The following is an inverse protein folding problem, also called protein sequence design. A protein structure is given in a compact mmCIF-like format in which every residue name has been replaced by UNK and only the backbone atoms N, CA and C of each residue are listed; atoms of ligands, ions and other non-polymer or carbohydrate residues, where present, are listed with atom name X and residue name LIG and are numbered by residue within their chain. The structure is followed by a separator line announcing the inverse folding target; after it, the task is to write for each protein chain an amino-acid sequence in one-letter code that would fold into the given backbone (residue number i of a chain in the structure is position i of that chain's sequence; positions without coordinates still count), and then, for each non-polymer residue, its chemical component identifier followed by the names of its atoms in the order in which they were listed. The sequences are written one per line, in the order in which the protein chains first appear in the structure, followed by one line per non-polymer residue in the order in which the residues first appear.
data_IF_551817968518
#
_entry.id   IF_551817968518
#
_cell.length_a   1.000
_cell.length_b   1.000
_cell.length_c   1.000
_cell.angle_alpha   90.00
_cell.angle_beta   90.00
_cell.angle_gamma   90.00
#
_symmetry.space_group_name_H-M   'P 1'
#
loop_
_entity.id
_entity.type
_entity.pdbx_description
1 polymer ?
#
# COMPACT_ATOMS: atom_id res chain seq x y z
N UNK A 1 -3.48 -24.50 49.69
CA UNK A 1 -4.52 -25.27 48.37
C UNK A 1 -3.67 -23.90 47.30
N UNK A 2 -3.39 -23.79 46.69
CA UNK A 2 -2.37 -22.45 45.85
C UNK A 2 -3.19 -22.97 44.55
N UNK A 3 -3.44 -22.06 43.95
CA UNK A 3 -4.48 -21.85 42.58
C UNK A 3 -3.38 -21.95 41.72
N UNK A 4 -2.85 -22.67 40.28
CA UNK A 4 -2.15 -22.19 39.67
C UNK A 4 -2.18 -20.68 38.98
N UNK A 5 -1.71 -20.33 38.69
CA UNK A 5 -1.40 -18.86 38.04
C UNK A 5 -1.03 -19.30 36.50
N UNK A 6 -2.00 -19.35 36.19
CA UNK A 6 -2.11 -19.10 34.57
C UNK A 6 -1.26 -18.49 34.11
N UNK A 7 -0.25 -18.94 33.67
CA UNK A 7 0.65 -17.75 33.35
C UNK A 7 0.13 -17.30 31.13
N UNK A 8 -0.77 -17.11 30.94
CA UNK A 8 -1.26 -16.42 29.94
C UNK A 8 0.11 -15.48 29.52
N UNK A 9 0.62 -16.20 29.07
CA UNK A 9 2.18 -15.08 27.84
C UNK A 9 1.75 -14.04 28.16
N UNK A 10 1.96 -12.85 28.90
CA UNK A 10 2.06 -11.47 29.00
C UNK A 10 1.71 -11.14 27.47
N UNK A 11 0.86 -10.37 27.14
CA UNK A 11 0.48 -9.88 25.99
C UNK A 11 1.83 -9.09 25.21
N UNK A 12 2.65 -8.43 25.89
CA UNK A 12 3.68 -7.37 25.24
C UNK A 12 4.92 -8.89 24.79
N UNK A 13 5.08 -9.42 25.48
CA UNK A 13 5.85 -10.86 25.27
C UNK A 13 5.52 -11.56 23.50
N UNK A 14 4.19 -12.36 23.48
CA UNK A 14 3.89 -12.85 22.29
C UNK A 14 4.17 -11.93 21.37
N UNK A 15 3.76 -10.01 21.43
CA UNK A 15 4.10 -9.04 20.24
C UNK A 15 5.41 -8.93 19.72
N UNK A 16 6.26 -8.42 21.06
CA UNK A 16 7.45 -8.84 21.10
C UNK A 16 8.72 -9.82 20.14
N UNK A 17 7.49 -11.06 20.63
CA UNK A 17 8.12 -12.02 19.65
C UNK A 17 7.30 -12.20 18.17
N UNK A 18 6.43 -11.86 18.18
CA UNK A 18 5.55 -11.12 16.47
C UNK A 18 6.36 -10.18 15.81
N UNK A 19 6.96 -9.71 16.46
CA UNK A 19 7.54 -8.23 15.34
C UNK A 19 8.75 -8.52 15.42
N UNK A 20 9.57 -9.46 15.84
CA UNK A 20 10.83 -9.68 15.88
C UNK A 20 11.08 -11.01 14.73
N UNK A 21 9.84 -12.17 14.58
CA UNK A 21 9.92 -12.78 13.78
C UNK A 21 9.64 -12.26 11.83
N UNK A 22 8.76 -11.04 11.99
CA UNK A 22 8.38 -10.03 10.89
C UNK A 22 9.35 -9.11 10.31
N UNK A 23 10.47 -8.16 11.42
CA UNK A 23 11.12 -7.32 10.97
C UNK A 23 12.00 -7.62 9.87
N UNK A 24 12.26 -8.73 9.87
CA UNK A 24 13.46 -8.53 8.39
C UNK A 24 12.95 -8.96 7.24
N UNK A 25 11.58 -10.18 7.42
CA UNK A 25 11.13 -9.75 6.17
C UNK A 25 10.13 -8.53 5.42
N UNK A 26 9.57 -7.94 6.39
CA UNK A 26 9.10 -6.30 6.60
C UNK A 26 10.15 -5.57 5.57
N UNK A 27 10.95 -5.49 6.33
CA UNK A 27 12.35 -4.50 5.95
C UNK A 27 12.37 -4.39 4.31
N UNK A 28 13.17 -6.53 4.12
CA UNK A 28 12.86 -6.54 2.57
C UNK A 28 11.88 -6.12 1.66
N UNK A 29 10.72 -6.30 2.42
CA UNK A 29 9.62 -6.59 1.32
C UNK A 29 9.23 -4.73 1.12
N UNK A 30 9.41 -3.57 1.87
CA UNK A 30 9.50 -2.30 2.01
C UNK A 30 10.32 -1.82 1.16
N UNK A 31 11.71 -2.43 1.25
CA UNK A 31 12.67 -1.76 0.50
C UNK A 31 12.59 -1.95 -0.69
N UNK A 32 11.83 -3.44 -1.48
CA UNK A 32 12.15 -4.11 -2.67
C UNK A 32 10.56 -3.06 -2.99
N UNK A 33 9.42 -2.96 -2.61
CA UNK A 33 8.05 -2.02 -2.52
C UNK A 33 8.54 -0.72 -3.61
N UNK A 34 9.05 -0.21 -3.14
CA UNK A 34 9.34 1.38 -3.33
C UNK A 34 11.13 1.68 -3.79
N UNK A 35 11.69 0.32 -3.46
CA UNK A 35 13.39 0.64 -4.20
C UNK A 35 14.16 1.95 -3.89
N UNK A 36 14.08 2.05 -2.27
CA UNK A 36 14.73 2.54 -1.19
C UNK A 36 14.60 2.18 0.20
N UNK A 37 15.99 1.62 0.74
CA UNK A 37 15.93 1.18 1.74
C UNK A 37 15.40 1.97 3.71
N UNK A 38 16.02 3.42 3.20
CA UNK A 38 15.23 4.78 3.98
C UNK A 38 13.81 4.57 4.19
N UNK A 39 12.88 4.99 3.04
CA UNK A 39 11.76 5.18 2.91
C UNK A 39 10.99 4.15 3.12
N UNK A 40 11.82 2.50 2.80
CA UNK A 40 11.23 0.94 3.18
C UNK A 40 11.04 1.30 4.76
N UNK A 41 12.23 1.87 5.41
CA UNK A 41 11.98 1.85 6.99
C UNK A 41 11.15 2.49 7.79
N UNK A 42 10.85 3.91 7.25
CA UNK A 42 9.76 4.75 7.63
C UNK A 42 8.52 4.03 7.41
N UNK A 43 8.09 3.52 6.40
CA UNK A 43 7.17 2.28 6.25
C UNK A 43 6.76 1.59 6.92
N UNK A 44 7.99 0.87 7.09
CA UNK A 44 8.10 -0.40 8.34
C UNK A 44 7.70 -0.19 9.83
N UNK A 45 8.30 1.09 10.07
CA UNK A 45 8.15 1.74 11.48
C UNK A 45 6.65 2.41 11.48
N UNK A 46 5.99 2.90 10.60
CA UNK A 46 4.94 3.17 10.86
C UNK A 46 4.20 2.38 11.02
N UNK A 47 4.01 0.71 10.26
CA UNK A 47 3.26 -0.06 9.95
C UNK A 47 3.43 -1.38 11.60
N UNK A 48 5.07 -0.86 12.23
CA UNK A 48 5.23 -1.70 13.47
C UNK A 48 4.41 -1.06 14.70
N UNK A 49 4.14 0.22 14.57
CA UNK A 49 3.33 0.93 15.73
C UNK A 49 2.26 1.16 15.48
N UNK A 50 1.40 0.93 14.65
CA UNK A 50 -0.21 0.96 13.95
C UNK A 50 -0.61 -0.57 14.49
N UNK A 51 0.49 -1.14 14.19
CA UNK A 51 -0.01 -2.80 14.40
C UNK A 51 0.09 -3.17 15.85
N UNK A 52 1.18 -2.53 16.61
CA UNK A 52 0.97 -2.67 17.79
C UNK A 52 -0.18 -1.84 18.76
N UNK A 53 -0.63 -1.07 18.22
CA UNK A 53 -1.75 -0.26 18.43
C UNK A 53 -3.05 -1.03 18.47
N UNK A 54 -2.77 -2.28 17.79
CA UNK A 54 -3.97 -2.63 17.20
C UNK A 54 -4.25 -4.24 17.68
N UNK A 55 -2.58 -5.20 18.04
CA UNK A 55 -2.72 -6.29 18.38
C UNK A 55 -3.41 -6.88 19.50
N UNK A 56 -3.66 -5.76 20.89
CA UNK A 56 -4.22 -6.59 21.66
C UNK A 56 -6.04 -7.02 21.15
N UNK A 57 -6.75 -6.28 20.38
CA UNK A 57 -8.39 -6.33 19.92
C UNK A 57 -8.33 -7.40 18.87
N UNK A 58 -7.13 -7.76 18.77
CA UNK A 58 -7.11 -9.02 17.45
C UNK A 58 -6.37 -9.95 18.19
N UNK A 59 -7.41 -11.71 17.68
CA UNK A 59 -6.61 -12.68 17.58
C UNK A 59 -5.25 -12.89 17.27
N UNK A 60 -4.11 -13.28 17.50
CA UNK A 60 -3.13 -13.72 16.99
C UNK A 60 -3.18 -14.54 15.83
N UNK A 61 -4.13 -15.48 15.71
CA UNK A 61 -4.35 -15.49 13.98
C UNK A 61 -4.14 -15.29 13.23
N UNK A 62 -4.83 -13.71 13.76
CA UNK A 62 -4.63 -12.91 12.60
C UNK A 62 -3.63 -11.87 12.47
N UNK A 63 -2.79 -12.00 13.27
CA UNK A 63 -1.65 -11.13 13.32
C UNK A 63 -0.78 -10.56 12.07
N UNK A 64 -0.32 -11.84 11.18
CA UNK A 64 0.13 -11.98 10.25
C UNK A 64 -0.14 -11.18 9.03
N UNK A 65 -1.93 -11.50 8.50
CA UNK A 65 -2.42 -10.46 7.55
C UNK A 65 -2.54 -9.71 8.03
N UNK A 66 -3.18 -8.98 9.20
CA UNK A 66 -3.39 -7.66 9.58
C UNK A 66 -1.81 -6.36 10.13
N UNK A 67 -0.79 -7.28 9.96
CA UNK A 67 0.48 -6.65 9.75
C UNK A 67 0.79 -6.48 8.27
N UNK A 68 0.69 -7.41 7.60
CA UNK A 68 0.71 -7.27 6.27
C UNK A 68 -0.10 -6.00 5.15
N UNK A 69 -1.44 -6.16 5.74
CA UNK A 69 -2.48 -5.13 5.50
C UNK A 69 -1.60 -3.77 5.68
N UNK A 70 -1.04 -3.64 7.01
CA UNK A 70 -0.50 -2.79 7.84
C UNK A 70 0.47 -1.55 6.80
N UNK A 71 1.27 -2.77 6.23
CA UNK A 71 3.03 -2.43 5.69
C UNK A 71 2.39 -1.84 4.31
N UNK A 72 2.00 -3.21 3.89
CA UNK A 72 1.50 -2.61 2.43
C UNK A 72 0.90 -1.51 2.20
N UNK A 73 -0.48 -1.07 2.61
CA UNK A 73 -1.15 0.47 2.70
C UNK A 73 -0.38 1.23 3.23
N UNK A 74 1.40 1.10 3.60
CA UNK A 74 2.20 2.49 3.77
C UNK A 74 2.01 3.21 2.90
N UNK A 75 1.96 4.96 2.91
CA UNK A 75 1.89 5.92 2.03
C UNK A 75 3.18 5.41 1.25
N UNK A 76 4.22 5.68 1.95
CA UNK A 76 5.57 5.75 1.39
C UNK A 76 5.66 4.70 0.68
N UNK A 77 5.30 3.38 0.74
CA UNK A 77 4.97 2.13 -0.47
C UNK A 77 4.31 1.83 -1.50
N UNK A 78 2.97 3.46 -1.92
CA UNK A 78 2.20 3.38 -2.87
C UNK A 78 2.78 3.95 -4.46
N UNK A 79 4.19 4.07 -4.55
CA UNK A 79 4.75 4.52 -5.30
C UNK A 79 6.27 4.13 -5.33
N UNK A 80 7.04 3.95 -6.73
CA UNK A 80 8.68 3.83 -6.06
C UNK A 80 9.12 5.07 -5.70
N UNK A 81 10.11 4.90 -4.93
CA UNK A 81 10.65 6.34 -4.78
C UNK A 81 11.74 7.20 -6.17
N UNK A 82 11.56 8.22 -5.70
CA UNK A 82 12.27 9.31 -7.07
C UNK A 82 13.32 8.35 -7.58
N UNK A 83 14.10 7.92 -6.72
CA UNK A 83 15.26 7.67 -6.90
C UNK A 83 15.68 5.98 -6.83
N UNK A 84 14.24 5.12 -7.18
CA UNK A 84 14.61 3.66 -6.90
C UNK A 84 15.67 2.91 -7.70
N UNK A 85 15.90 1.84 -6.70
CA UNK A 85 17.01 1.34 -7.33
C UNK A 85 16.54 0.13 -7.12
N UNK A 86 16.72 -1.07 -7.92
CA UNK A 86 16.38 -2.12 -8.14
C UNK A 86 18.35 -2.84 -8.95
N UNK A 87 18.42 -3.77 -8.53
CA UNK A 87 20.15 -4.44 -9.12
C UNK A 87 19.82 -5.70 -9.27
N UNK A 88 20.88 -5.68 -10.34
CA UNK A 88 21.05 -7.39 -10.61
C UNK A 88 19.25 -7.75 -11.22
N UNK A 89 19.47 -9.02 -10.66
CA UNK A 89 17.58 -9.92 -10.75
C UNK A 89 16.66 -8.99 -10.61
N UNK A 90 17.04 -8.32 -9.12
CA UNK A 90 15.60 -7.32 -9.28
C UNK A 90 15.58 -6.32 -9.65
N UNK A 91 15.93 -5.87 -10.88
CA UNK A 91 15.39 -5.20 -11.86
C UNK A 91 14.31 -5.36 -12.36
N UNK A 92 14.24 -6.93 -12.26
CA UNK A 92 12.49 -6.62 -12.67
C UNK A 92 11.97 -6.61 -12.28
N UNK A 93 11.51 -5.95 -10.91
CA UNK A 93 10.45 -5.39 -9.91
C UNK A 93 10.68 -3.90 -10.46
N UNK A 94 11.32 -3.33 -11.75
CA UNK A 94 10.86 -2.11 -11.56
C UNK A 94 9.46 -2.28 -12.66
N UNK A 95 9.69 -3.12 -13.48
CA UNK A 95 8.33 -2.99 -14.65
C UNK A 95 6.72 -2.77 -14.15
N UNK A 96 6.41 -3.71 -13.02
CA UNK A 96 4.94 -4.25 -12.28
C UNK A 96 4.84 -2.69 -11.10
N UNK A 97 3.34 -2.67 -11.66
CA UNK A 97 2.46 -1.39 -11.18
C UNK A 97 3.34 -1.95 -9.77
N UNK A 98 2.23 -0.83 -9.15
CA UNK A 98 2.82 -0.71 -7.33
C UNK A 98 1.71 -1.79 -6.82
N UNK A 99 0.42 -2.62 -6.87
CA UNK A 99 -0.06 -3.43 -6.36
C UNK A 99 0.76 -4.43 -7.09
N UNK A 100 1.11 -4.93 -8.07
CA UNK A 100 1.16 -6.45 -8.64
C UNK A 100 3.04 -6.86 -8.00
N UNK A 101 3.64 -5.33 -7.92
CA UNK A 101 4.99 -5.66 -7.04
C UNK A 101 4.48 -6.23 -5.71
N UNK A 102 3.88 -5.81 -4.78
CA UNK A 102 3.31 -6.00 -3.77
C UNK A 102 2.82 -7.63 -3.62
N UNK A 103 2.17 -7.84 -4.67
CA UNK A 103 1.71 -9.45 -4.84
C UNK A 103 2.66 -10.22 -4.86
N UNK A 104 3.69 -9.77 -5.86
CA UNK A 104 4.86 -10.58 -5.95
C UNK A 104 5.56 -10.85 -4.59
N UNK A 105 6.20 -9.69 -3.87
CA UNK A 105 6.90 -9.65 -2.55
C UNK A 105 6.19 -9.82 -1.87
N UNK A 106 4.78 -10.03 -1.34
CA UNK A 106 4.15 -10.38 -0.24
C UNK A 106 4.15 -11.95 -0.41
N UNK A 107 4.15 -12.61 -1.70
CA UNK A 107 4.54 -14.10 -1.81
C UNK A 107 6.11 -14.49 -1.21
N UNK A 108 6.77 -13.93 -1.98
CA UNK A 108 9.14 -14.03 -2.24
C UNK A 108 9.47 -13.69 -0.91
N UNK A 109 9.18 -12.29 -0.50
CA UNK A 109 9.68 -11.65 0.45
C UNK A 109 8.68 -12.30 1.87
N UNK A 110 7.70 -11.51 1.96
CA UNK A 110 6.34 -12.27 3.12
C UNK A 110 6.29 -13.52 3.42
N UNK A 111 6.35 -14.75 2.38
CA UNK A 111 6.51 -16.20 2.73
C UNK A 111 4.80 -16.25 3.02
N UNK A 112 3.95 -15.42 2.46
CA UNK A 112 2.38 -15.34 3.07
C UNK A 112 1.88 -16.60 1.94
N UNK A 113 0.88 -17.27 2.04
CA UNK A 113 0.04 -18.21 1.35
C UNK A 113 -0.83 -17.47 0.36
N UNK A 114 -1.43 -17.87 -0.80
CA UNK A 114 -2.44 -17.23 -1.36
C UNK A 114 -3.14 -16.46 -0.62
N UNK A 115 -4.61 -17.08 0.00
CA UNK A 115 -5.30 -16.00 0.74
C UNK A 115 -5.33 -15.50 1.51
N UNK A 116 -3.81 -15.23 2.22
CA UNK A 116 -3.04 -14.54 3.32
C UNK A 116 -2.77 -13.76 2.94
N UNK A 117 -1.94 -13.45 1.48
CA UNK A 117 -1.71 -12.50 0.71
C UNK A 117 -2.64 -11.61 0.12
N UNK A 118 -3.57 -12.16 -0.45
CA UNK A 118 -4.82 -11.56 -1.01
C UNK A 118 -5.44 -10.59 0.06
N UNK A 119 -5.77 -11.45 0.89
CA UNK A 119 -6.33 -10.26 2.35
C UNK A 119 -5.86 -9.45 2.38
N UNK A 120 -4.24 -9.64 2.91
CA UNK A 120 -3.69 -8.90 3.12
C UNK A 120 -3.77 -7.32 2.39
N UNK A 121 -4.01 -8.01 0.79
CA UNK A 121 -4.14 -6.58 0.28
C UNK A 121 -5.36 -6.18 -0.25
N UNK A 122 -6.32 -6.70 0.53
CA UNK A 122 -7.79 -6.68 -0.04
C UNK A 122 -8.65 -6.75 -1.28
N UNK A 123 -7.71 -7.83 -1.71
CA UNK A 123 -8.19 -9.00 -2.76
C UNK A 123 -9.12 -10.17 -2.84
N UNK A 124 -9.65 -10.18 -3.69
CA UNK A 124 -10.26 -11.52 -3.53
C UNK A 124 -9.50 -12.50 -4.21
N UNK A 125 -9.06 -13.83 -4.43
CA UNK A 125 -8.54 -14.75 -4.52
C UNK A 125 -8.01 -14.84 -6.57
N UNK A 126 -9.21 -14.46 -7.11
CA UNK A 126 -8.64 -14.05 -8.54
C UNK A 126 -8.14 -12.92 -8.77
N UNK A 127 -8.63 -11.80 -8.20
CA UNK A 127 -7.74 -10.67 -8.31
C UNK A 127 -6.49 -10.27 -7.71
N UNK A 128 -6.07 -11.67 -6.83
CA UNK A 128 -4.38 -11.49 -6.57
C UNK A 128 -3.99 -12.52 -7.81
N UNK A 129 -4.21 -13.35 -7.76
CA UNK A 129 -3.88 -14.33 -9.14
C UNK A 129 -3.51 -13.56 -10.28
N UNK A 130 -3.99 -12.82 -11.00
CA UNK A 130 -3.72 -11.72 -11.74
C UNK A 130 -3.29 -10.60 -11.80
N UNK A 131 -3.09 -10.46 -10.33
CA UNK A 131 -1.91 -9.31 -10.12
C UNK A 131 -0.35 -9.59 -9.93
N UNK A 132 -0.27 -11.26 -9.54
CA UNK A 132 1.17 -11.76 -9.56
C UNK A 132 1.48 -12.34 -10.77
N UNK A 133 0.21 -12.89 -12.04
CA UNK A 133 0.70 -13.05 -13.28
C UNK A 133 0.94 -11.88 -14.06
N UNK A 134 0.61 -10.64 -13.59
CA UNK A 134 1.66 -9.52 -14.18
C UNK A 134 2.55 -8.73 -13.62
N UNK A 135 2.96 -9.22 -12.72
CA UNK A 135 4.25 -9.52 -11.72
C UNK A 135 4.85 -10.09 -12.13
N UNK A 136 4.94 -11.56 -13.07
CA UNK A 136 5.47 -12.15 -13.79
C UNK A 136 6.21 -11.55 -14.75
N UNK A 137 7.98 -11.49 -14.64
CA UNK A 137 9.02 -11.31 -15.65
C UNK A 137 8.32 -12.22 -16.48
N UNK A 138 8.60 -11.61 -17.69
CA UNK A 138 8.78 -12.02 -19.16
C UNK A 138 9.70 -11.66 -20.34
N UNK A 139 9.49 -12.65 -21.36
CA UNK A 139 10.86 -12.80 -21.67
C UNK A 139 10.65 -11.68 -23.07
N UNK A 140 11.29 -11.80 -24.40
CA UNK A 140 11.16 -10.53 -25.34
C UNK A 140 10.27 -10.71 -25.90
N UNK A 141 9.08 -11.85 -25.91
CA UNK A 141 8.00 -12.67 -26.72
C UNK A 141 7.23 -12.64 -25.86
N UNK A 142 7.41 -11.14 -24.57
CA UNK A 142 6.34 -11.45 -23.78
C UNK A 142 5.52 -12.75 -23.33
N UNK A 143 6.53 -14.27 -23.42
CA UNK A 143 5.72 -15.08 -22.52
C UNK A 143 6.37 -14.91 -21.07
N UNK A 144 6.10 -15.99 -20.12
CA UNK A 144 6.25 -15.50 -18.84
C UNK A 144 7.60 -16.20 -18.96
N UNK A 145 8.55 -15.66 -17.68
CA UNK A 145 9.94 -16.19 -18.23
C UNK A 145 10.22 -16.77 -16.57
N UNK A 146 10.31 -18.74 -16.51
CA UNK A 146 10.30 -18.96 -15.33
C UNK A 146 12.32 -18.69 -14.69
N UNK A 147 12.98 -19.02 -15.94
CA UNK A 147 14.26 -18.71 -15.30
C UNK A 147 14.72 -17.44 -14.84
N UNK A 148 13.83 -16.09 -14.97
CA UNK A 148 14.13 -14.63 -14.45
C UNK A 148 13.55 -14.46 -13.30
N UNK A 149 11.71 -15.41 -12.87
CA UNK A 149 11.13 -15.34 -12.09
C UNK A 149 11.89 -16.46 -10.83
N UNK A 150 12.86 -17.30 -11.19
CA UNK A 150 13.73 -18.05 -10.50
C UNK A 150 14.58 -17.07 -9.69
N UNK A 151 15.34 -16.59 -10.52
CA UNK A 151 16.23 -15.47 -10.06
C UNK A 151 16.19 -14.24 -9.52
N UNK A 152 14.67 -13.55 -9.56
CA UNK A 152 14.03 -12.69 -9.05
C UNK A 152 14.11 -13.27 -7.17
N UNK A 153 13.20 -14.43 -7.67
CA UNK A 153 13.02 -15.05 -6.37
C UNK A 153 14.43 -15.43 -5.29
N UNK A 154 15.50 -16.04 -5.82
CA UNK A 154 17.18 -16.35 -5.19
C UNK A 154 17.46 -15.24 -4.63
N UNK A 155 17.72 -14.36 -5.25
CA UNK A 155 17.71 -12.85 -5.04
C UNK A 155 17.45 -11.81 -3.77
N UNK A 156 15.69 -12.44 -3.53
CA UNK A 156 15.18 -11.79 -2.46
C UNK A 156 14.96 -12.56 -1.05
N UNK A 157 15.51 -13.78 -1.58
CA UNK A 157 15.72 -15.16 -0.54
C UNK A 157 17.69 -14.73 0.29
N UNK A 158 18.44 -14.54 -0.68
CA UNK A 158 19.73 -13.57 -0.49
C UNK A 158 19.77 -12.75 0.40
N UNK A 159 19.02 -11.29 0.12
CA UNK A 159 18.61 -10.41 0.59
C UNK A 159 18.23 -10.96 1.82
N UNK A 160 17.42 -11.46 2.23
CA UNK A 160 16.74 -11.94 3.32
C UNK A 160 17.37 -12.88 4.25
N UNK A 161 19.10 -13.47 3.85
CA UNK A 161 19.18 -14.32 4.52
C UNK A 161 20.93 -13.37 5.32
N UNK A 162 20.93 -12.22 4.64
CA UNK A 162 22.34 -11.55 3.63
C UNK A 162 22.55 -10.06 4.61
N UNK A 163 21.13 -10.18 5.27
CA UNK A 163 21.14 -8.26 5.86
C UNK A 163 22.24 -8.18 6.52
N UNK A 164 22.99 -6.85 6.49
CA UNK A 164 24.17 -6.65 6.87
C UNK A 164 24.17 -6.44 8.62
N UNK A 165 24.74 -6.38 9.35
CA UNK A 165 24.80 -6.35 11.07
C UNK A 165 24.19 -5.17 11.22
N UNK A 166 24.50 -4.19 10.89
CA UNK A 166 24.18 -2.44 11.02
C UNK A 166 22.84 -2.40 10.68
N UNK A 167 22.53 -2.64 9.67
CA UNK A 167 20.72 -3.00 9.46
C UNK A 167 20.11 -3.81 10.46
N UNK A 168 20.33 -4.47 10.50
CA UNK A 168 19.59 -5.75 11.99
C UNK A 168 19.77 -4.84 12.93
N UNK A 169 20.57 -4.23 13.34
CA UNK A 169 20.91 -3.58 14.44
C UNK A 169 19.61 -2.14 14.23
N UNK A 170 19.79 -1.60 13.31
CA UNK A 170 18.58 -0.51 12.65
C UNK A 170 17.11 -1.02 13.07
N UNK A 171 17.09 -2.33 12.53
CA UNK A 171 15.70 -3.15 12.55
C UNK A 171 14.80 -3.56 13.96
N UNK A 172 15.94 -3.28 14.96
CA UNK A 172 15.75 -4.05 16.26
C UNK A 172 15.75 -2.65 16.95
N UNK A 173 16.27 -1.04 16.97
CA UNK A 173 15.92 -0.49 17.50
C UNK A 173 14.22 0.11 17.10
N UNK A 174 13.79 -0.48 15.53
CA UNK A 174 12.40 0.68 15.11
C UNK A 174 11.36 -0.70 15.94
N UNK A 175 11.95 -1.56 16.16
CA UNK A 175 10.82 -2.71 16.68
C UNK A 175 11.29 -2.22 17.98
N UNK A 176 11.68 -2.09 18.74
CA UNK A 176 11.77 -1.19 20.06
C UNK A 176 11.03 0.11 20.03
N UNK A 177 11.75 1.05 19.43
CA UNK A 177 10.33 1.97 19.08
C UNK A 177 9.17 2.10 19.42
N UNK A 178 8.69 1.01 18.42
CA UNK A 178 7.24 1.10 18.24
C UNK A 178 6.94 0.03 19.60
N UNK A 179 7.36 -1.02 20.27
CA UNK A 179 6.90 -1.69 21.79
C UNK A 179 7.25 -0.44 22.43
N UNK A 180 7.92 0.62 23.00
CA UNK A 180 7.74 1.11 24.04
C UNK A 180 7.00 2.39 23.71
N UNK A 181 6.03 2.71 22.26
CA UNK A 181 5.16 3.85 22.42
C UNK A 181 5.68 4.70 21.93
N UNK A 182 7.24 5.17 21.62
CA UNK A 182 7.70 6.20 21.46
C UNK A 182 7.63 7.31 19.86
N UNK A 183 6.85 8.23 20.33
CA UNK A 183 6.59 8.70 19.22
C UNK A 183 7.97 9.49 18.45
N UNK A 184 7.93 9.11 18.05
CA UNK A 184 9.51 9.27 17.23
C UNK A 184 9.03 10.76 16.39
N UNK A 185 9.77 11.53 16.80
CA UNK A 185 9.09 13.02 16.23
C UNK A 185 9.40 12.48 14.76
N UNK A 186 7.97 13.30 14.14
CA UNK A 186 7.90 13.22 12.61
C UNK A 186 9.19 14.20 11.98
N UNK A 187 10.28 13.46 11.46
CA UNK A 187 10.98 14.44 10.77
C UNK A 187 10.24 15.15 9.69
N UNK A 188 10.35 16.11 10.48
CA UNK A 188 9.87 17.41 9.77
C UNK A 188 9.91 17.58 8.48
N UNK A 189 8.99 17.42 7.80
CA UNK A 189 9.22 17.57 6.08
C UNK A 189 10.05 18.64 6.13
N UNK A 190 11.10 18.12 5.27
CA UNK A 190 11.93 19.52 5.15
C UNK A 190 11.27 20.34 4.34
N UNK A 191 11.60 21.69 4.32
CA UNK A 191 10.59 23.13 4.27
C UNK A 191 10.49 22.57 2.87
N UNK A 192 9.27 22.28 2.40
CA UNK A 192 8.95 21.97 1.04
C UNK A 192 8.66 23.89 0.74
N UNK A 193 9.67 24.35 -0.65
CA UNK A 193 9.57 25.51 -1.07
C UNK A 193 8.08 26.29 -0.86
N UNK A 194 7.15 27.34 -0.87
CA UNK A 194 6.20 27.47 -0.06
C UNK A 194 5.93 28.00 -1.52
N UNK A 195 4.76 26.91 -1.45
CA UNK A 195 4.16 27.03 -3.19
C UNK A 195 2.55 27.57 -2.36
N UNK A 196 2.37 29.00 -2.17
CA UNK A 196 1.45 29.74 -2.32
C UNK A 196 0.04 28.14 -2.59
N UNK A 197 -0.63 28.03 -1.49
CA UNK A 197 -1.40 27.45 -1.86
C UNK A 197 -2.46 27.80 -1.78
N UNK A 198 -2.90 28.10 -3.29
CA UNK A 198 -4.12 29.05 -3.64
C UNK A 198 -5.85 28.19 -3.12
N UNK A 199 -6.28 28.51 -2.36
CA UNK A 199 -7.10 27.77 -1.60
C UNK A 199 -8.55 27.17 -2.44
N UNK A 200 -8.29 25.83 -2.56
CA UNK A 200 -9.26 25.26 -3.65
C UNK A 200 -10.63 24.84 -2.73
N UNK A 201 -11.07 25.39 -1.77
CA UNK A 201 -11.83 25.07 -0.52
C UNK A 201 -12.77 26.56 -0.97
N UNK A 202 -12.17 27.74 -1.95
CA UNK A 202 -13.35 28.63 -1.83
C UNK A 202 -14.02 28.80 -3.23
N UNK A 203 -13.66 27.64 -4.09
CA UNK A 203 -14.05 27.99 -5.53
C UNK A 203 -15.34 26.65 -5.79
N UNK A 204 -15.41 25.75 -4.68
CA UNK A 204 -16.67 24.59 -4.57
C UNK A 204 -18.41 25.24 -5.33
N UNK A 205 -18.25 26.55 -3.78
CA UNK A 205 -19.56 26.79 -4.37
C UNK A 205 -19.89 27.68 -5.73
N UNK A 206 -18.90 28.95 -6.31
CA UNK A 206 -18.86 29.08 -7.59
C UNK A 206 -19.18 28.18 -8.64
N UNK A 207 -18.57 26.81 -8.84
CA UNK A 207 -18.41 25.63 -9.38
C UNK A 207 -20.43 25.41 -9.80
N UNK A 208 -21.00 25.25 -8.52
CA UNK A 208 -22.42 24.70 -8.02
C UNK A 208 -23.36 25.94 -9.17
N UNK A 209 -22.77 26.90 -8.66
CA UNK A 209 -23.47 28.16 -8.83
C UNK A 209 -23.55 28.78 -10.82
N UNK A 210 -22.61 28.13 -10.73
CA UNK A 210 -22.09 28.30 -12.50
C UNK A 210 -22.83 26.58 -12.75
N UNK A 211 -22.92 26.24 -12.53
CA UNK A 211 -23.73 24.51 -12.85
C UNK A 211 -25.35 24.95 -12.73
N UNK A 212 -25.96 25.71 -12.26
CA UNK A 212 -27.06 26.53 -12.13
C UNK A 212 -27.66 27.00 -12.61
N UNK A 213 -26.87 28.07 -13.25
CA UNK A 213 -27.30 29.09 -14.41
C UNK A 213 -27.33 28.50 -15.45
N UNK A 214 -26.21 27.57 -15.74
CA UNK A 214 -26.11 26.80 -17.42
C UNK A 214 -27.31 26.22 -17.68
N UNK A 215 -27.59 25.29 -16.50
CA UNK A 215 -29.40 24.75 -16.87
C UNK A 215 -30.94 25.48 -16.24
N UNK A 216 -30.50 26.47 -15.99
CA UNK A 216 -31.56 27.67 -15.95
C UNK A 216 -31.28 28.01 -17.38
N UNK A 217 -30.86 28.38 -18.32
CA UNK A 217 -30.20 29.18 -19.58
C UNK A 217 -30.96 28.07 -20.46
N UNK A 218 -30.50 26.64 -20.50
CA UNK A 218 -30.41 25.78 -21.36
C UNK A 218 -32.46 25.32 -21.33
N UNK A 219 -33.12 25.54 -19.84
CA UNK A 219 -34.61 25.18 -19.93
C UNK A 219 -35.04 26.14 -20.85
N UNK A 220 -34.97 28.03 -19.76
CA UNK A 220 -35.80 28.80 -20.93
C UNK A 220 -35.21 28.50 -22.81
N UNK A 221 -34.25 28.65 -22.98
CA UNK A 221 -33.97 27.70 -24.37
C UNK A 221 -34.64 27.71 -25.08
N UNK A 222 -34.83 25.91 -24.23
CA UNK A 222 -35.89 24.72 -24.72
C UNK A 222 -37.15 25.23 -24.70
N UNK A 223 -37.79 26.12 -23.71
CA UNK A 223 -39.39 26.29 -23.35
C UNK A 223 -39.44 27.91 -24.75
N UNK A 224 -38.74 28.65 -24.83
CA UNK A 224 -38.31 29.70 -26.51
C UNK A 224 -39.21 29.18 -27.67
N UNK A 225 -38.03 27.92 -27.86
CA UNK A 225 -38.31 27.18 -29.01
C UNK A 225 -39.34 26.27 -29.16
N UNK A 226 -40.17 25.59 -27.70
CA UNK A 226 -41.32 25.18 -28.10
C UNK A 226 -42.28 26.08 -28.60
N UNK A 227 -42.05 27.40 -27.84
CA UNK A 227 -43.03 28.70 -27.75
C UNK A 227 -43.55 29.17 -29.65
N UNK A 228 -42.12 28.20 -30.62
CA UNK A 228 -42.18 28.59 -31.72
C UNK A 228 -42.70 28.08 -32.71
N UNK A 229 -43.36 27.10 -32.51
CA UNK A 229 -43.90 25.89 -33.34
C UNK A 229 -44.91 26.21 -34.43
N UNK A 230 -45.26 26.59 -35.04
CA UNK A 230 -46.55 26.84 -36.08
C UNK A 230 -47.44 25.85 -35.79
N UNK A 231 -48.78 26.54 -36.09
CA UNK A 231 -50.20 25.74 -36.11
C UNK A 231 -50.16 25.16 -36.94
N UNK A 232 -50.44 23.62 -36.78
CA UNK A 232 -50.95 22.42 -37.75
C UNK A 232 -51.73 23.00 -38.64
N UNK A 233 -51.35 23.62 -39.87
CA UNK A 233 -52.79 23.05 -40.49
C UNK A 233 -53.84 21.98 -40.68
N UNK A 234 -55.09 21.96 -40.32
CA UNK A 234 -56.17 21.24 -40.82
C UNK A 234 -56.62 21.43 -41.82
N UNK A 235 -56.23 20.38 -43.18
CA UNK A 235 -56.79 20.38 -43.83
C UNK A 235 -58.23 20.11 -43.95
N UNK A 236 -59.29 20.75 -44.64
CA UNK A 236 -60.55 19.82 -44.53
C UNK A 236 -60.84 19.28 -46.25
N UNK A 237 -61.60 18.32 -45.86
CA UNK A 237 -62.45 17.86 -46.97
C UNK A 237 -63.80 17.60 -46.67
#
# INVERSE_FOLDING_TARGET
MMAPQDTVGSPPAALAAFLRGCERRGAVFAELQCGDPDRGDVALAAALRAFRGNAAALPMADWPVRFWSLLSAAPPLRTAAPDARWQGALSALAAPAPLDRAALLLRLAGGLQEADAADALGLDGAAYRDALARACPRDALGHPDAAAWRAVAEAIQTQLRELPPDRLAKLARLREDALAGTRVPAVAPAKAPETRTVDARRRWPWILLAGILLLAAAGAALWWWQGQAPPSASTPT
#
